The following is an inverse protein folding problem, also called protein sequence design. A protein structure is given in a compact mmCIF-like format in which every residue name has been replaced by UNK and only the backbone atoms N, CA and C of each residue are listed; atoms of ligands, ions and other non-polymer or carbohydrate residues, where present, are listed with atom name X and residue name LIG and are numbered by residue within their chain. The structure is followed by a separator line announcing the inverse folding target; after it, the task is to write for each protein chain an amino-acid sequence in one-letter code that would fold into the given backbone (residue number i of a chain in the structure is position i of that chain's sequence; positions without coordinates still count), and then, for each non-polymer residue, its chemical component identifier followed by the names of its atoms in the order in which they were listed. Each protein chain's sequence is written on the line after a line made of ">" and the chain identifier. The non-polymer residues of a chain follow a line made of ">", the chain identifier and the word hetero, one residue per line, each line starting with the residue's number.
data_IF_910970771158
#
_entry.id   IF_910970771158
#
_cell.length_a   1.000
_cell.length_b   1.000
_cell.length_c   1.000
_cell.angle_alpha   90.00
_cell.angle_beta   90.00
_cell.angle_gamma   90.00
#
_symmetry.space_group_name_H-M   'P 1'
#
loop_
_entity.id
_entity.type
_entity.pdbx_description
1 polymer ?
#
# COMPACT_ATOMS: atom_id res chain seq x y z
N UNK A 1 -22.49 -12.24 1.48
CA UNK A 1 -21.49 -10.87 2.12
C UNK A 1 -20.69 -11.80 2.73
N UNK A 2 -19.66 -11.68 2.18
CA UNK A 2 -18.21 -11.84 2.84
C UNK A 2 -17.85 -10.96 3.04
N UNK A 3 -17.74 -10.97 4.74
CA UNK A 3 -16.79 -9.86 5.22
C UNK A 3 -15.70 -10.05 4.79
N UNK A 4 -14.92 -8.95 4.30
CA UNK A 4 -13.88 -8.99 4.08
C UNK A 4 -12.89 -8.77 5.30
N UNK A 5 -11.57 -9.94 5.49
CA UNK A 5 -11.22 -10.16 7.06
C UNK A 5 -10.52 -8.85 7.07
N UNK A 6 -10.52 -8.13 7.47
CA UNK A 6 -9.71 -6.77 8.64
C UNK A 6 -8.40 -6.91 7.92
N UNK A 7 -7.97 -8.09 7.83
CA UNK A 7 -6.59 -8.37 7.74
C UNK A 7 -6.30 -8.48 6.26
N UNK A 8 -6.97 -7.84 5.40
CA UNK A 8 -6.68 -7.33 4.06
C UNK A 8 -6.73 -5.95 3.59
N UNK A 9 -7.28 -4.90 4.56
CA UNK A 9 -7.26 -3.92 4.55
C UNK A 9 -5.58 -3.29 4.42
N UNK A 10 -5.49 -2.74 3.19
CA UNK A 10 -4.18 -2.42 2.78
C UNK A 10 -3.83 -0.74 3.78
N UNK A 11 -2.52 -0.90 4.59
CA UNK A 11 -2.33 0.39 4.66
C UNK A 11 -0.80 0.77 4.37
N UNK A 12 -1.39 2.02 3.88
CA UNK A 12 -0.29 3.04 2.42
C UNK A 12 0.62 3.78 3.87
N UNK A 13 1.53 3.66 3.19
CA UNK A 13 2.96 4.22 3.86
C UNK A 13 3.51 5.13 2.71
N UNK A 14 4.01 6.20 3.23
CA UNK A 14 4.67 7.11 2.44
C UNK A 14 5.96 7.46 3.10
N UNK A 15 6.82 7.64 3.02
CA UNK A 15 8.27 7.72 3.24
C UNK A 15 9.52 8.83 2.44
N UNK A 16 10.38 8.96 2.49
CA UNK A 16 11.88 9.61 2.16
C UNK A 16 12.84 8.83 2.28
N UNK A 17 12.93 8.52 0.92
CA UNK A 17 14.37 7.58 0.60
C UNK A 17 15.29 8.00 -0.41
N UNK A 18 16.28 7.93 -0.43
CA UNK A 18 17.39 8.29 -1.38
C UNK A 18 17.17 9.89 -2.16
N UNK A 19 16.95 10.98 -1.07
CA UNK A 19 16.19 12.43 -1.87
C UNK A 19 15.31 12.02 -2.69
N UNK A 20 14.43 10.85 -3.10
CA UNK A 20 13.10 10.73 -3.21
C UNK A 20 11.78 10.39 -2.63
N UNK A 21 10.63 10.78 -3.01
CA UNK A 21 9.26 10.28 -1.98
C UNK A 21 9.14 8.54 -2.75
N UNK A 22 8.74 8.00 -1.39
CA UNK A 22 8.18 6.81 -1.88
C UNK A 22 7.25 6.15 -1.41
N UNK A 23 6.11 5.40 -1.78
CA UNK A 23 5.00 4.38 -0.98
C UNK A 23 5.15 2.90 -0.96
N UNK A 24 4.40 2.34 -0.20
CA UNK A 24 4.31 1.51 -0.05
C UNK A 24 2.96 0.71 0.59
N UNK A 25 2.09 -0.18 0.28
CA UNK A 25 1.05 -0.66 0.67
C UNK A 25 1.53 -2.39 1.62
N UNK A 26 0.56 -1.96 2.97
CA UNK A 26 1.13 -3.73 3.70
C UNK A 26 -0.29 -3.93 4.50
N UNK A 27 -0.09 -5.30 4.12
CA UNK A 27 -0.90 -5.78 4.92
C UNK A 27 -1.16 -6.89 6.07
N UNK A 28 -1.90 -6.97 7.06
CA UNK A 28 -1.50 -7.88 7.87
C UNK A 28 -1.87 -9.07 7.40
N UNK A 29 -0.32 -10.21 8.09
CA UNK A 29 -0.49 -11.52 7.86
C UNK A 29 -1.71 -12.34 8.35
N UNK A 30 -2.14 -13.18 7.41
CA UNK A 30 -3.29 -14.16 7.75
C UNK A 30 -2.99 -15.36 9.09
N UNK A 31 -1.57 -15.71 8.92
CA UNK A 31 -0.84 -15.76 10.02
C UNK A 31 0.01 -15.66 10.57
N UNK A 32 0.55 -15.68 11.53
CA UNK A 32 1.79 -15.36 12.55
C UNK A 32 1.74 -13.70 12.72
N UNK A 33 2.95 -13.08 13.06
CA UNK A 33 3.71 -11.96 13.81
C UNK A 33 3.17 -10.89 12.51
N UNK A 34 2.92 -9.91 12.43
CA UNK A 34 3.68 -8.94 11.26
C UNK A 34 3.29 -8.40 10.09
N UNK A 35 3.44 -7.27 9.52
CA UNK A 35 2.83 -7.13 8.14
C UNK A 35 3.62 -7.29 6.75
N UNK A 36 3.18 -7.41 5.89
CA UNK A 36 3.55 -7.88 4.67
C UNK A 36 3.32 -6.63 3.51
N UNK A 37 4.21 -6.53 2.45
CA UNK A 37 4.47 -5.14 1.68
C UNK A 37 3.95 -5.80 0.66
N UNK A 38 2.61 -5.80 -0.14
CA UNK A 38 1.95 -6.02 -1.19
C UNK A 38 1.54 -5.46 -2.01
N UNK A 39 2.50 -4.18 -2.39
CA UNK A 39 2.91 -3.04 -3.33
C UNK A 39 4.13 -1.91 -3.02
N UNK A 40 4.16 -1.69 -3.64
CA UNK A 40 5.34 -0.24 -4.05
C UNK A 40 5.62 0.57 -4.90
N UNK A 41 6.36 1.70 -4.61
CA UNK A 41 6.90 2.71 -5.79
C UNK A 41 8.01 2.11 -6.16
N UNK A 42 8.45 1.49 -7.33
CA UNK A 42 9.67 1.55 -7.76
C UNK A 42 10.46 2.55 -8.23
N UNK A 43 9.88 3.81 -8.46
CA UNK A 43 10.64 5.33 -8.78
C UNK A 43 10.26 6.00 -7.69
N UNK A 44 11.29 7.00 -7.25
CA UNK A 44 10.97 8.50 -6.27
C UNK A 44 10.31 9.44 -6.92
N UNK A 45 9.46 10.04 -5.97
CA UNK A 45 8.61 11.09 -6.34
C UNK A 45 9.37 12.29 -6.04
N UNK A 46 8.92 13.54 -6.66
CA UNK A 46 9.64 14.97 -5.84
C UNK A 46 8.77 15.14 -5.27
N UNK A 47 7.80 15.06 -4.48
CA UNK A 47 6.95 15.43 -3.09
C UNK A 47 6.10 14.80 -2.90
N UNK A 48 5.90 14.28 -0.98
CA UNK A 48 4.97 13.44 -0.78
C UNK A 48 3.85 13.81 -1.18
N UNK A 49 2.98 14.79 -1.68
CA UNK A 49 1.77 14.32 -2.09
C UNK A 49 1.65 13.82 -3.25
N UNK A 50 2.52 13.79 -4.17
CA UNK A 50 2.46 13.40 -5.50
C UNK A 50 2.70 11.26 -5.33
N UNK A 51 3.45 10.87 -4.11
CA UNK A 51 3.84 10.18 -3.62
C UNK A 51 2.68 9.30 -3.23
N UNK A 52 1.44 10.23 -2.12
CA UNK A 52 0.47 9.31 -1.51
C UNK A 52 -0.84 9.56 -2.67
N UNK A 53 -0.60 10.25 -3.38
CA UNK A 53 -1.74 10.16 -4.25
C UNK A 53 -1.38 8.84 -5.18
N UNK A 54 -0.19 8.79 -5.14
CA UNK A 54 0.25 7.53 -6.82
C UNK A 54 -0.33 5.85 -5.73
N UNK A 55 0.27 6.38 -4.26
CA UNK A 55 -0.51 5.24 -3.63
C UNK A 55 -1.78 5.23 -3.27
N UNK A 56 -2.82 5.77 -3.11
CA UNK A 56 -4.20 6.44 -3.01
C UNK A 56 -4.45 5.40 -4.19
N UNK A 57 -3.91 5.89 -5.53
CA UNK A 57 -4.77 4.72 -6.30
C UNK A 57 -4.09 3.11 -6.52
N UNK A 58 -2.89 2.96 -6.60
CA UNK A 58 -2.82 1.41 -6.37
C UNK A 58 -3.38 1.08 -5.02
N UNK A 59 -3.64 1.51 -4.03
CA UNK A 59 -4.41 0.73 -3.22
C UNK A 59 -6.03 0.34 -3.61
N UNK A 60 -6.85 1.86 -4.38
CA UNK A 60 -7.44 1.45 -5.04
C UNK A 60 -7.85 0.36 -5.73
N UNK A 61 -6.70 0.17 -6.60
CA UNK A 61 -6.47 -1.01 -7.32
C UNK A 61 -6.43 -2.58 -7.00
N UNK A 62 -5.33 -2.16 -5.85
CA UNK A 62 -5.59 -3.55 -4.69
C UNK A 62 -6.99 -4.22 -4.35
N UNK A 63 -7.87 -2.99 -3.47
CA UNK A 63 -9.03 -3.51 -3.31
C UNK A 63 -9.67 -4.00 -4.47
N UNK A 64 -9.68 -3.20 -5.71
CA UNK A 64 -10.49 -3.82 -6.70
C UNK A 64 -9.94 -5.29 -7.10
N UNK A 65 -8.66 -5.51 -7.67
CA UNK A 65 -8.36 -6.80 -7.18
C UNK A 65 -8.50 -7.77 -6.52
N UNK A 66 -8.87 -7.84 -4.78
CA UNK A 66 -8.78 -8.68 -3.93
C UNK A 66 -10.08 -9.12 -4.11
N UNK A 67 -11.72 -7.88 -4.63
CA UNK A 67 -12.96 -8.20 -4.75
C UNK A 67 -13.15 -9.01 -5.64
N UNK A 68 -12.43 -8.78 -6.62
CA UNK A 68 -12.93 -9.52 -8.32
C UNK A 68 -12.80 -11.31 -8.03
#
# INVERSE_FOLDING_TARGET
>A
MTVLDSSLEPSLHVFEQDGGWQWALTVKRASGVGVKVVAFSTDGFRGEADAYAAGQLARVEYDAAVTA
#
